data_IF_713347913924
#
_entry.id   IF_713347913924
#
_cell.length_a   1.000
_cell.length_b   1.000
_cell.length_c   1.000
_cell.angle_alpha   90.00
_cell.angle_beta   90.00
_cell.angle_gamma   90.00
#
_symmetry.space_group_name_H-M   'P 1'
#
loop_
_entity.id
_entity.type
_entity.pdbx_description
1 polymer ?
#
# COMPACT_ATOMS: atom_id res chain seq x y z
N UNK A 1 -10.18 4.63 -15.95
CA UNK A 1 -9.07 5.48 -16.79
C UNK A 1 -8.08 6.37 -15.81
N UNK A 2 -7.28 6.94 -15.76
CA UNK A 2 -6.25 7.34 -15.38
C UNK A 2 -6.62 8.52 -14.72
N UNK A 3 -7.84 8.90 -14.55
CA UNK A 3 -8.66 9.56 -13.75
C UNK A 3 -8.90 9.10 -12.30
N UNK A 4 -8.87 7.90 -11.85
CA UNK A 4 -8.79 7.20 -11.01
C UNK A 4 -7.58 7.48 -10.36
N UNK A 5 -6.53 7.85 -10.66
CA UNK A 5 -5.00 8.21 -9.95
C UNK A 5 -5.15 9.72 -9.62
N UNK A 6 -5.94 10.81 -9.96
CA UNK A 6 -6.11 12.21 -9.57
C UNK A 6 -4.63 12.80 -10.24
N UNK A 7 -4.38 12.19 -11.04
CA UNK A 7 -3.01 12.78 -11.89
C UNK A 7 -3.26 14.09 -12.99
N UNK A 8 -2.25 15.29 -12.38
CA UNK A 8 -2.65 16.12 -13.50
C UNK A 8 -2.12 15.60 -15.52
N UNK A 9 -2.34 16.24 -15.88
CA UNK A 9 -1.64 16.26 -17.52
C UNK A 9 -0.59 15.90 -17.73
N UNK A 10 0.31 17.28 -17.22
CA UNK A 10 2.03 17.02 -17.20
C UNK A 10 2.04 15.85 -16.83
N UNK A 11 1.64 14.94 -15.36
CA UNK A 11 2.29 14.15 -14.80
C UNK A 11 2.36 13.26 -15.73
N UNK A 12 0.81 13.20 -16.21
CA UNK A 12 0.92 11.64 -16.67
C UNK A 12 1.60 11.40 -17.98
N UNK A 13 2.07 12.67 -19.16
CA UNK A 13 2.40 12.76 -19.89
C UNK A 13 4.08 12.99 -20.10
N UNK A 14 4.35 14.11 -19.61
CA UNK A 14 5.84 14.47 -18.98
C UNK A 14 6.45 13.83 -17.99
N UNK A 15 6.22 13.24 -17.16
CA UNK A 15 6.98 13.34 -16.06
C UNK A 15 6.99 11.38 -15.69
N UNK A 16 5.50 11.11 -15.62
CA UNK A 16 5.81 9.61 -15.06
C UNK A 16 5.97 8.51 -16.19
N UNK A 17 6.52 7.69 -16.45
CA UNK A 17 6.72 6.72 -17.62
C UNK A 17 5.27 6.06 -17.20
N UNK A 18 4.85 5.58 -18.53
CA UNK A 18 3.74 4.64 -18.88
C UNK A 18 3.83 3.44 -17.81
N UNK A 19 4.92 2.73 -17.86
CA UNK A 19 4.87 1.44 -17.37
C UNK A 19 4.45 1.49 -15.99
N UNK A 20 4.61 2.70 -15.26
CA UNK A 20 4.40 3.07 -13.43
C UNK A 20 2.94 3.66 -13.81
N UNK A 21 2.38 4.29 -14.81
CA UNK A 21 0.98 4.35 -14.48
C UNK A 21 -0.10 2.95 -14.54
N UNK A 22 0.51 1.79 -15.52
CA UNK A 22 0.00 0.98 -15.74
C UNK A 22 0.03 -0.22 -14.22
N UNK A 23 0.69 0.20 -13.51
CA UNK A 23 1.14 -0.57 -12.41
C UNK A 23 0.30 0.16 -11.17
N UNK A 24 0.07 1.83 -11.06
CA UNK A 24 -0.73 2.30 -10.27
C UNK A 24 -1.87 2.11 -10.65
N UNK A 25 -2.03 1.94 -11.60
CA UNK A 25 -3.38 1.69 -12.11
C UNK A 25 -4.58 0.27 -11.55
N UNK A 26 -3.00 -0.62 -11.22
CA UNK A 26 -3.37 -1.93 -10.70
C UNK A 26 -3.71 -2.22 -9.66
N UNK A 27 -2.87 -1.02 -8.60
CA UNK A 27 -2.70 -0.66 -7.27
C UNK A 27 -3.88 -0.31 -6.61
N UNK A 28 -4.57 -1.21 -6.66
CA UNK A 28 -6.25 -0.59 -5.51
C UNK A 28 -5.57 -0.75 -3.94
N UNK A 29 -5.71 0.59 -3.16
CA UNK A 29 -5.85 0.72 -2.06
C UNK A 29 -6.55 -0.63 -1.40
N UNK A 30 -5.75 -1.32 -0.92
CA UNK A 30 -6.70 -2.49 0.14
C UNK A 30 -7.07 -1.95 1.52
N UNK A 31 -8.55 -1.32 1.52
CA UNK A 31 -8.35 -0.64 3.04
C UNK A 31 -8.77 -1.83 3.74
N UNK A 32 -8.11 -2.28 5.29
CA UNK A 32 -8.26 -3.28 6.16
C UNK A 32 -9.73 -3.12 6.07
N UNK A 33 -11.09 -3.39 5.66
CA UNK A 33 -12.11 -3.59 6.33
C UNK A 33 -12.46 -5.17 7.23
N UNK A 34 -12.58 -5.62 8.22
CA UNK A 34 -12.58 -6.31 9.49
C UNK A 34 -11.55 -7.17 9.56
N UNK A 35 -9.96 -7.19 8.97
CA UNK A 35 -9.16 -8.17 9.41
C UNK A 35 -8.07 -7.40 10.22
N UNK A 36 -7.46 -8.32 10.92
CA UNK A 36 -6.36 -7.93 12.02
C UNK A 36 -5.14 -6.87 11.55
N UNK A 37 -5.32 -6.24 11.84
CA UNK A 37 -4.52 -4.84 11.38
C UNK A 37 -2.67 -5.57 11.89
N UNK A 38 -1.84 -6.06 11.16
CA UNK A 38 -0.64 -6.28 11.72
C UNK A 38 0.32 -5.14 12.03
N UNK A 39 -0.04 -4.89 13.61
CA UNK A 39 0.88 -4.03 14.49
C UNK A 39 2.17 -4.65 14.44
N UNK A 40 3.09 -3.61 13.90
CA UNK A 40 4.40 -3.54 13.87
C UNK A 40 5.14 -4.20 15.61
N UNK A 41 5.35 -5.10 15.75
CA UNK A 41 5.83 -5.74 17.28
C UNK A 41 7.22 -5.91 17.12
N UNK A 42 7.97 -5.79 18.07
CA UNK A 42 9.56 -5.56 18.38
C UNK A 42 9.49 -7.20 18.78
N UNK A 43 10.90 -7.82 18.46
CA UNK A 43 10.89 -9.27 18.62
C UNK A 43 11.11 -10.00 20.31
N UNK A 44 11.47 -8.42 20.86
CA UNK A 44 11.30 -8.82 22.33
C UNK A 44 10.16 -8.91 23.31
N UNK A 45 8.83 -8.46 21.75
CA UNK A 45 7.53 -8.30 22.55
C UNK A 45 6.85 -9.68 22.29
N UNK A 46 7.77 -10.38 20.79
CA UNK A 46 7.15 -11.47 20.31
C UNK A 46 7.58 -12.48 21.80
N UNK A 47 8.94 -12.44 22.02
CA UNK A 47 9.53 -13.45 22.58
C UNK A 47 8.59 -13.49 24.05
N UNK A 48 8.11 -12.59 24.65
CA UNK A 48 7.71 -11.95 25.83
C UNK A 48 6.11 -13.22 25.98
N UNK A 49 5.46 -13.16 24.59
CA UNK A 49 3.89 -13.60 24.30
C UNK A 49 4.53 -15.03 24.44
N UNK A 50 5.34 -15.66 23.99
CA UNK A 50 5.46 -17.03 24.10
C UNK A 50 6.00 -17.48 25.46
N UNK A 51 6.21 -17.24 26.48
CA UNK A 51 6.30 -17.75 27.58
C UNK A 51 5.24 -17.05 28.64
N UNK A 52 3.79 -16.70 28.11
CA UNK A 52 2.61 -16.67 29.01
C UNK A 52 1.75 -17.54 28.62
N UNK A 53 2.10 -18.73 27.85
CA UNK A 53 1.66 -19.72 27.85
C UNK A 53 2.00 -20.87 28.32
#
# INVERSE_FOLDING_TARGET
MIDTLHLSYTEVFEIIPYRNLLMMQRDKLRAVYGGQKVNRISGKELANRRKKK
#
